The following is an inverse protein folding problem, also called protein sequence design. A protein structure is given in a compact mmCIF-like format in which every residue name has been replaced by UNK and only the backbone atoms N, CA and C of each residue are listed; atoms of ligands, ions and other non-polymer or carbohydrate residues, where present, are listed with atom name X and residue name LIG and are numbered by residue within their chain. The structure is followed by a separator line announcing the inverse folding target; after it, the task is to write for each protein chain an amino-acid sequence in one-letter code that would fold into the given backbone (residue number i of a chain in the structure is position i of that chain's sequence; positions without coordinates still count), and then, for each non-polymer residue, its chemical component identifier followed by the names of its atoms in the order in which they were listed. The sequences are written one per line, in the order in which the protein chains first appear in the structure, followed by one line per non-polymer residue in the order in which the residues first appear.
data_IF_154241397525
#
_entry.id   IF_154241397525
#
_cell.length_a   1.000
_cell.length_b   1.000
_cell.length_c   1.000
_cell.angle_alpha   90.00
_cell.angle_beta   90.00
_cell.angle_gamma   90.00
#
_symmetry.space_group_name_H-M   'P 1'
#
loop_
_entity.id
_entity.type
_entity.pdbx_description
1 polymer ?
#
# COMPACT_ATOMS: atom_id res chain seq x y z
N UNK A 1 -7.09 9.01 9.85
CA UNK A 1 -8.52 8.87 8.46
C UNK A 1 -8.15 7.11 8.63
N UNK A 2 -9.09 6.94 7.69
CA UNK A 2 -9.97 5.92 6.95
C UNK A 2 -8.55 4.35 7.00
N UNK A 3 -8.72 3.23 7.60
CA UNK A 3 -7.28 2.84 7.25
C UNK A 3 -8.17 1.65 5.78
N UNK A 4 -6.96 1.16 4.79
CA UNK A 4 -6.96 0.54 3.40
C UNK A 4 -6.00 -0.40 3.71
N UNK A 5 -6.05 -1.56 3.18
CA UNK A 5 -5.60 -2.67 2.54
C UNK A 5 -5.35 -2.19 1.05
N UNK A 6 -4.12 -2.37 0.58
CA UNK A 6 -3.87 -1.72 -0.99
C UNK A 6 -3.21 -3.35 -1.20
N UNK A 7 -3.67 -3.79 -2.43
CA UNK A 7 -2.79 -5.32 -3.03
C UNK A 7 -2.61 -4.57 -4.61
N UNK A 8 -1.11 -5.12 -4.46
CA UNK A 8 -0.63 -4.70 -5.91
C UNK A 8 -0.20 -6.24 -6.21
N UNK A 9 0.13 -6.15 -7.31
CA UNK A 9 0.23 -7.37 -8.18
C UNK A 9 1.72 -6.72 -8.88
N UNK A 10 2.77 -7.70 -8.17
CA UNK A 10 4.33 -6.94 -8.53
C UNK A 10 4.35 -8.18 -10.07
N UNK A 11 5.11 -7.50 -11.08
CA UNK A 11 5.54 -8.14 -11.60
C UNK A 11 6.37 -9.29 -11.49
N UNK A 12 6.95 -10.85 -12.47
CA UNK A 12 7.58 -11.63 -11.86
C UNK A 12 8.67 -11.49 -11.68
N UNK A 13 9.57 -10.33 -11.81
CA UNK A 13 10.86 -9.75 -11.65
C UNK A 13 11.17 -8.96 -10.41
N UNK A 14 10.21 -7.87 -10.01
CA UNK A 14 10.39 -7.20 -9.17
C UNK A 14 11.19 -7.41 -8.10
N UNK A 15 12.70 -6.99 -8.02
CA UNK A 15 13.01 -6.60 -7.04
C UNK A 15 12.99 -6.34 -5.71
N UNK A 16 12.88 -6.13 -4.75
CA UNK A 16 12.63 -5.10 -3.51
C UNK A 16 13.23 -3.89 -3.86
N UNK A 17 14.53 -4.04 -4.13
CA UNK A 17 14.98 -2.42 -4.39
C UNK A 17 14.17 -1.50 -5.61
N UNK A 18 13.76 -1.87 -6.03
CA UNK A 18 13.17 -1.57 -7.16
C UNK A 18 11.45 -1.02 -6.76
N UNK A 19 10.80 -2.23 -5.89
CA UNK A 19 9.96 -2.12 -5.30
C UNK A 19 9.52 -0.50 -3.99
N UNK A 20 10.89 -0.87 -3.17
CA UNK A 20 11.43 0.47 -2.50
C UNK A 20 11.87 1.72 -3.35
N UNK A 21 12.22 1.45 -4.29
CA UNK A 21 12.47 2.78 -5.57
C UNK A 21 11.22 3.54 -5.81
N UNK A 22 10.02 2.50 -6.31
CA UNK A 22 8.95 2.78 -6.22
C UNK A 22 8.34 3.31 -5.17
N UNK A 23 8.46 2.94 -3.91
CA UNK A 23 7.46 3.50 -2.55
C UNK A 23 8.60 4.81 -2.05
N UNK A 24 9.63 5.14 -2.72
CA UNK A 24 10.19 6.36 -2.65
C UNK A 24 9.48 7.85 -3.36
N UNK A 25 9.21 7.03 -4.97
CA UNK A 25 8.65 8.23 -5.87
C UNK A 25 7.09 8.13 -5.17
N UNK A 26 6.17 7.18 -4.49
CA UNK A 26 4.61 7.64 -4.08
C UNK A 26 4.88 8.55 -2.92
N UNK A 27 6.21 8.04 -2.15
CA UNK A 27 5.86 9.17 -0.45
C UNK A 27 6.62 10.49 -0.88
N UNK A 28 7.08 10.62 -2.06
CA UNK A 28 7.35 12.24 -2.33
C UNK A 28 5.98 12.76 -3.08
N UNK A 29 5.27 12.27 -3.23
CA UNK A 29 3.71 12.90 -3.85
C UNK A 29 2.49 12.45 -2.44
N UNK A 30 2.72 12.10 -1.72
CA UNK A 30 1.67 11.99 -0.75
C UNK A 30 1.18 13.46 -0.31
N UNK A 31 0.24 13.45 -0.30
CA UNK A 31 -0.82 14.90 0.04
C UNK A 31 -1.15 14.51 1.70
N UNK A 32 -1.87 15.60 2.26
CA UNK A 32 -2.32 15.20 3.65
C UNK A 32 -3.88 13.98 3.68
N UNK A 33 -3.98 13.87 2.38
CA UNK A 33 -5.27 13.05 1.89
C UNK A 33 -4.93 11.46 1.80
N UNK A 34 -3.70 10.86 1.85
CA UNK A 34 -3.23 9.81 1.81
C UNK A 34 -1.38 9.37 2.31
N UNK A 35 -1.61 8.04 2.98
CA UNK A 35 -0.78 7.79 3.64
C UNK A 35 -0.17 6.71 3.56
N UNK A 36 0.78 6.15 2.84
CA UNK A 36 1.31 4.83 3.19
C UNK A 36 2.10 4.03 4.54
N UNK A 37 1.71 3.81 5.34
CA UNK A 37 1.75 2.92 6.34
C UNK A 37 3.29 2.24 6.63
N UNK A 38 2.57 1.24 5.44
CA UNK A 38 3.98 0.11 5.79
C UNK A 38 3.35 -0.99 5.11
N UNK A 39 3.99 -2.15 4.61
CA UNK A 39 3.57 -3.45 3.47
C UNK A 39 4.39 -4.62 4.09
N UNK A 40 4.27 -5.72 2.97
CA UNK A 40 4.74 -6.57 3.25
C UNK A 40 4.47 -7.51 1.74
N UNK A 41 5.82 -7.45 1.35
CA UNK A 41 6.20 -8.37 0.18
C UNK A 41 5.35 -10.11 0.17
N UNK A 42 4.76 -10.56 -0.76
CA UNK A 42 4.44 -11.79 -0.59
C UNK A 42 5.11 -12.28 -1.99
N UNK A 43 6.25 -13.21 -1.69
CA UNK A 43 7.23 -13.80 -3.02
C UNK A 43 6.55 -14.50 -3.46
N UNK A 44 5.88 -15.52 -2.86
CA UNK A 44 5.13 -17.14 -3.07
C UNK A 44 4.05 -16.53 -4.27
N UNK A 45 3.40 -15.26 -4.26
CA UNK A 45 2.11 -15.32 -4.78
C UNK A 45 2.55 -13.71 -5.49
N UNK A 46 3.83 -13.13 -5.93
CA UNK A 46 4.27 -12.00 -6.23
C UNK A 46 3.33 -10.87 -6.24
N UNK A 47 2.81 -10.64 -4.88
CA UNK A 47 2.16 -9.78 -4.02
C UNK A 47 2.79 -8.54 -3.41
N UNK A 48 2.53 -7.45 -3.43
CA UNK A 48 2.65 -6.33 -2.08
C UNK A 48 1.64 -5.94 -1.77
N UNK A 49 1.33 -6.09 -0.18
CA UNK A 49 0.17 -5.83 0.69
C UNK A 49 0.50 -4.90 1.22
N UNK A 50 0.11 -3.41 1.23
CA UNK A 50 0.26 -1.74 1.82
C UNK A 50 -0.39 -2.15 2.93
N UNK A 51 -0.63 -1.04 4.03
CA UNK A 51 -1.50 -0.38 4.97
C UNK A 51 -1.30 0.94 4.44
N UNK A 52 -2.39 1.47 4.00
CA UNK A 52 -2.82 2.99 4.05
C UNK A 52 -3.55 3.85 4.86
N UNK A 53 -3.47 4.70 5.28
CA UNK A 53 -4.49 5.73 5.90
C UNK A 53 -4.83 6.29 4.62
N UNK A 54 -6.48 7.01 4.41
CA UNK A 54 -6.74 7.83 3.25
C UNK A 54 -8.25 8.47 3.67
N UNK A 55 -8.22 9.23 2.79
CA UNK A 55 -9.83 9.82 2.65
C UNK A 55 -10.75 9.20 2.30
N UNK A 56 -10.07 8.43 0.92
CA UNK A 56 -10.74 8.09 0.46
C UNK A 56 -10.16 6.84 -0.62
N UNK A 57 -10.94 5.67 -1.26
CA UNK A 57 -9.86 5.03 -2.06
C UNK A 57 -9.43 5.47 -3.47
N UNK A 58 -9.58 6.74 -3.54
CA UNK A 58 -9.65 7.57 -4.96
C UNK A 58 -7.94 8.12 -4.49
N UNK A 59 -8.19 9.35 -3.22
CA UNK A 59 -7.32 9.28 -3.05
C UNK A 59 -5.38 8.55 -3.25
N UNK A 60 -6.05 7.71 -2.65
CA UNK A 60 -4.67 6.11 -2.92
C UNK A 60 -4.75 5.82 -4.32
N UNK A 61 -5.51 5.58 -5.42
CA UNK A 61 -5.26 6.09 -6.77
C UNK A 61 -4.35 7.08 -7.00
N UNK A 62 -5.00 8.38 -6.58
CA UNK A 62 -4.38 9.31 -7.16
C UNK A 62 -2.65 9.31 -6.87
N UNK A 63 -2.40 8.86 -5.67
CA UNK A 63 -0.89 8.61 -4.75
C UNK A 63 -0.24 7.76 -5.85
N UNK A 64 -1.09 7.01 -6.42
CA UNK A 64 -0.05 5.67 -7.16
C UNK A 64 -0.25 5.75 -8.73
N UNK A 65 -0.84 6.99 -9.37
CA UNK A 65 -0.90 7.71 -10.27
C UNK A 65 0.62 7.72 -10.88
N UNK A 66 0.34 7.24 -12.14
CA UNK A 66 1.88 7.21 -12.55
C UNK A 66 2.87 5.67 -12.48
N UNK A 67 3.47 5.36 -11.19
CA UNK A 67 3.82 4.51 -10.67
C UNK A 67 3.75 3.16 -11.24
N UNK A 68 3.85 2.86 -12.31
CA UNK A 68 3.52 1.00 -13.25
C UNK A 68 4.15 -0.08 -12.65
N UNK A 69 5.20 0.31 -11.55
CA UNK A 69 5.63 -1.25 -11.20
C UNK A 69 4.43 -1.48 -9.35
N UNK A 70 4.01 -0.48 -9.48
CA UNK A 70 2.87 -1.11 -8.49
C UNK A 70 1.00 -0.93 -8.49
N UNK A 71 0.97 -1.79 -9.81
CA UNK A 71 -0.09 -1.46 -10.55
C UNK A 71 -1.40 -2.29 -9.26
N UNK A 72 -2.30 -1.46 -8.85
CA UNK A 72 -3.46 -1.91 -7.90
C UNK A 72 -3.92 -2.68 -8.53
N UNK A 73 -4.32 -4.21 -7.75
CA UNK A 73 -5.09 -5.18 -8.35
C UNK A 73 -6.64 -4.91 -7.08
N UNK A 74 -6.59 -4.82 -6.14
CA UNK A 74 -7.19 -4.24 -4.95
C UNK A 74 -7.00 -3.13 -3.90
N UNK A 75 -8.09 -2.48 -3.70
CA UNK A 75 -7.80 -1.70 -2.70
C UNK A 75 -9.21 -1.91 -1.62
N UNK A 76 -9.24 -2.40 -0.38
CA UNK A 76 -10.27 -2.78 0.96
C UNK A 76 -9.99 -1.87 1.96
N UNK A 77 -11.45 -1.25 2.23
CA UNK A 77 -11.79 -0.42 3.75
C UNK A 77 -11.37 -1.59 4.34
N UNK A 78 -10.52 -1.23 5.35
CA UNK A 78 -10.29 -1.96 6.94
C UNK A 78 -10.67 -1.47 7.90
N UNK A 79 -10.67 -2.59 8.90
CA UNK A 79 -10.98 -2.18 10.59
C UNK A 79 -9.78 -2.74 10.58
N UNK A 80 -8.86 -1.83 11.54
CA UNK A 80 -7.65 -2.50 12.45
C UNK A 80 -7.93 -2.88 13.55
N UNK A 81 -7.19 -4.31 13.65
CA UNK A 81 -7.44 -5.44 15.16
C UNK A 81 -5.85 -5.09 15.89
N UNK A 82 -6.10 -4.14 16.77
CA UNK A 82 -5.01 -4.02 17.67
C UNK A 82 -4.73 -5.59 19.00
N UNK A 83 -3.75 -6.37 18.84
CA UNK A 83 -3.32 -7.29 20.04
C UNK A 83 -3.71 -6.71 21.29
N UNK A 84 -3.34 -5.50 21.27
CA UNK A 84 -3.17 -5.07 22.59
C UNK A 84 -4.32 -4.87 23.14
N UNK A 85 -5.11 -5.01 22.64
CA UNK A 85 -6.72 -5.18 22.81
C UNK A 85 -7.51 -6.52 23.58
N UNK A 86 -6.72 -7.59 23.12
CA UNK A 86 -7.01 -8.79 24.05
C UNK A 86 -6.07 -9.24 25.32
N UNK A 87 -5.07 -8.01 26.03
CA UNK A 87 -4.43 -7.63 26.96
C UNK A 87 -5.56 -7.97 28.08
N UNK A 88 -5.81 -9.24 28.42
CA UNK A 88 -6.61 -8.71 29.84
C UNK A 88 -5.33 -8.74 31.41
#
# INVERSE_FOLDING_TARGET
MTKFIVVHRLPDVATQDEVIAAGKTVAARLSDDARWLGGWIVPADERLLCEWEASSAEAIQMALEGVNLLPVEAIYLAEPIDPTWFAE
#
